data_IF_186696729498
#
_entry.id   IF_186696729498
#
_cell.length_a   1.000
_cell.length_b   1.000
_cell.length_c   1.000
_cell.angle_alpha   90.00
_cell.angle_beta   90.00
_cell.angle_gamma   90.00
#
_symmetry.space_group_name_H-M   'P 1'
#
loop_
_entity.id
_entity.type
_entity.pdbx_description
1 polymer ?
#
# COMPACT_ATOMS: atom_id res chain seq x y z
N UNK A 1 40.13 21.82 35.41
CA UNK A 1 40.42 21.53 34.04
C UNK A 1 39.38 20.47 34.06
N UNK A 2 39.30 19.40 34.39
CA UNK A 2 39.09 17.67 33.92
C UNK A 2 37.20 18.61 33.81
N UNK A 3 36.40 19.23 34.42
CA UNK A 3 34.83 19.51 34.64
C UNK A 3 34.97 20.51 33.50
N UNK A 4 35.19 21.37 33.27
CA UNK A 4 35.05 22.34 31.87
C UNK A 4 34.81 21.71 30.63
N UNK A 5 36.18 20.09 30.38
CA UNK A 5 36.10 19.59 29.28
C UNK A 5 35.09 18.51 28.93
N UNK A 6 34.67 17.74 30.14
CA UNK A 6 33.51 17.35 30.27
C UNK A 6 32.32 17.87 30.34
N UNK A 7 31.91 19.50 30.30
CA UNK A 7 30.71 20.12 30.28
C UNK A 7 31.20 20.11 28.68
N UNK A 8 31.76 21.11 28.05
CA UNK A 8 32.27 21.06 26.95
C UNK A 8 31.72 19.78 26.05
N UNK A 9 32.25 19.07 26.10
CA UNK A 9 31.68 17.60 25.42
C UNK A 9 30.77 17.31 25.63
N UNK A 10 29.45 17.56 26.52
CA UNK A 10 28.51 17.54 26.74
C UNK A 10 27.49 18.00 25.51
N UNK A 11 27.65 19.33 25.99
CA UNK A 11 27.21 20.86 25.18
C UNK A 11 27.63 20.21 23.43
N UNK A 12 28.65 19.59 23.28
CA UNK A 12 28.33 19.25 21.98
C UNK A 12 27.78 18.00 21.43
N UNK A 13 28.00 17.37 22.36
CA UNK A 13 27.15 16.03 22.35
C UNK A 13 25.39 16.68 22.01
N UNK A 14 24.95 17.23 22.93
CA UNK A 14 23.40 17.75 22.91
C UNK A 14 22.89 18.77 21.60
N UNK A 15 24.00 19.25 21.60
CA UNK A 15 24.39 20.34 19.75
C UNK A 15 24.16 19.10 18.83
N UNK A 16 24.70 18.36 18.69
CA UNK A 16 24.57 17.14 17.62
C UNK A 16 23.63 16.35 17.58
N UNK A 17 23.19 16.49 18.87
CA UNK A 17 21.72 15.26 18.64
C UNK A 17 20.63 16.17 18.72
N UNK A 18 20.09 17.71 18.77
CA UNK A 18 19.61 18.91 18.70
C UNK A 18 19.40 18.70 16.78
N UNK A 19 20.21 18.96 16.37
CA UNK A 19 20.45 18.82 14.63
C UNK A 19 20.12 17.50 13.72
N UNK A 20 20.36 16.57 14.80
CA UNK A 20 19.60 15.33 13.91
C UNK A 20 18.78 15.13 13.98
N UNK A 21 17.70 15.72 15.31
CA UNK A 21 16.10 15.86 15.51
C UNK A 21 15.62 16.54 14.48
N UNK A 22 16.70 17.78 14.26
CA UNK A 22 16.03 19.22 13.52
C UNK A 22 15.56 18.34 11.94
N UNK A 23 16.95 17.72 11.77
CA UNK A 23 16.88 17.52 10.55
C UNK A 23 16.04 15.98 10.13
N UNK A 24 16.01 14.99 11.09
CA UNK A 24 14.84 13.91 10.84
C UNK A 24 13.75 14.66 10.78
N UNK A 25 13.29 15.38 11.59
CA UNK A 25 11.97 16.29 11.61
C UNK A 25 11.55 16.70 10.32
N UNK A 26 12.66 17.46 9.56
CA UNK A 26 12.58 17.74 8.25
C UNK A 26 12.01 17.66 7.40
N UNK A 27 13.14 16.08 7.09
CA UNK A 27 12.95 15.10 6.11
C UNK A 27 11.83 14.74 6.46
N UNK A 28 11.62 13.74 7.32
CA UNK A 28 9.66 13.29 7.89
C UNK A 28 8.72 14.14 7.32
N UNK A 29 8.81 15.68 7.40
CA UNK A 29 7.78 16.57 7.04
C UNK A 29 7.58 16.68 5.55
N UNK A 30 8.94 16.63 5.19
CA UNK A 30 9.25 17.19 3.38
C UNK A 30 8.74 15.66 2.84
N UNK A 31 8.65 14.59 3.38
CA UNK A 31 8.63 12.93 2.78
C UNK A 31 7.31 12.96 2.84
N UNK A 32 6.84 12.92 4.12
CA UNK A 32 5.04 12.61 4.84
C UNK A 32 4.40 13.69 3.38
N UNK A 33 4.77 15.18 2.96
CA UNK A 33 4.17 16.11 2.17
C UNK A 33 4.24 14.82 0.25
N UNK A 34 5.11 14.33 0.08
CA UNK A 34 5.77 13.52 -0.67
C UNK A 34 4.53 12.47 -0.98
N UNK A 35 4.84 11.65 -0.10
CA UNK A 35 4.30 10.84 0.30
C UNK A 35 2.96 10.69 -0.39
N UNK A 36 1.88 11.45 0.39
CA UNK A 36 0.70 12.11 0.35
C UNK A 36 -0.23 12.52 -0.70
N UNK A 37 1.07 13.02 -2.04
CA UNK A 37 0.65 12.87 -3.02
C UNK A 37 0.72 12.07 -4.29
N UNK A 38 1.52 11.18 -3.88
CA UNK A 38 1.44 9.75 -4.59
C UNK A 38 -0.08 9.41 -4.39
N UNK A 39 -0.48 9.53 -3.46
CA UNK A 39 -1.81 8.87 -2.92
C UNK A 39 -2.87 9.52 -3.45
N UNK A 40 -2.63 10.78 -3.82
CA UNK A 40 -3.47 11.62 -4.44
C UNK A 40 -4.25 11.54 -5.55
N UNK A 41 -3.16 10.50 -6.65
CA UNK A 41 -3.46 10.35 -7.88
C UNK A 41 -3.20 11.37 -8.57
N UNK A 42 -2.76 11.16 -10.34
CA UNK A 42 -2.88 12.20 -10.81
C UNK A 42 -4.09 11.74 -12.09
N UNK A 43 -4.80 12.82 -12.51
CA UNK A 43 -6.13 13.13 -12.88
C UNK A 43 -6.19 12.77 -14.52
N UNK A 44 -4.44 12.52 -15.10
CA UNK A 44 -4.03 12.52 -16.55
C UNK A 44 -4.19 11.31 -17.04
N UNK A 45 -4.29 10.05 -16.33
CA UNK A 45 -4.35 8.84 -16.90
C UNK A 45 -5.36 8.43 -17.30
N UNK A 46 -5.09 8.82 -18.86
CA UNK A 46 -6.56 9.51 -20.15
C UNK A 46 -6.64 8.08 -20.94
N UNK A 47 -6.27 6.78 -20.89
CA UNK A 47 -6.42 5.43 -21.28
C UNK A 47 -7.16 4.61 -20.48
N UNK A 48 -8.40 4.43 -19.56
CA UNK A 48 -9.00 3.03 -19.58
C UNK A 48 -9.07 1.98 -19.87
N UNK A 49 -9.11 1.16 -19.55
CA UNK A 49 -9.03 -0.19 -20.78
C UNK A 49 -10.28 -0.23 -20.91
N UNK A 50 -11.13 -0.52 -19.46
CA UNK A 50 -12.30 -0.88 -19.07
C UNK A 50 -13.26 0.53 -18.19
N UNK A 51 -14.35 0.67 -18.77
CA UNK A 51 -15.46 1.68 -17.92
C UNK A 51 -15.53 1.41 -16.44
N UNK A 52 -14.91 2.20 -15.21
CA UNK A 52 -15.71 1.83 -14.23
C UNK A 52 -16.79 2.36 -13.54
N UNK A 53 -17.12 1.76 -12.76
CA UNK A 53 -18.63 2.30 -12.36
C UNK A 53 -18.40 2.54 -10.79
N UNK A 54 -19.10 3.90 -10.43
CA UNK A 54 -18.98 4.67 -9.05
C UNK A 54 -19.72 3.68 -8.27
N UNK A 55 -18.95 3.85 -7.46
CA UNK A 55 -19.72 3.06 -5.42
C UNK A 55 -19.24 4.66 -4.95
N UNK A 56 -20.95 5.09 -4.64
CA UNK A 56 -21.28 5.62 -3.08
C UNK A 56 -20.82 4.64 -1.52
N UNK A 57 -19.94 4.58 -1.16
CA UNK A 57 -19.58 4.28 -0.03
C UNK A 57 -20.05 4.88 1.25
N UNK A 58 -20.39 6.50 1.33
CA UNK A 58 -20.83 7.00 2.06
C UNK A 58 -20.84 8.70 1.66
N UNK A 59 -21.38 8.85 2.45
CA UNK A 59 -21.57 10.76 2.15
C UNK A 59 -20.34 11.68 1.49
N UNK A 60 -18.99 11.20 1.82
CA UNK A 60 -17.75 11.63 2.10
C UNK A 60 -16.48 10.60 1.33
N UNK A 61 -17.20 9.47 1.39
CA UNK A 61 -16.34 8.64 0.68
C UNK A 61 -16.77 7.82 -0.73
N UNK A 62 -15.72 7.68 -2.16
CA UNK A 62 -16.02 7.19 -3.15
C UNK A 62 -15.03 6.27 -3.46
N UNK A 63 -15.69 5.11 -4.21
CA UNK A 63 -14.69 4.11 -4.97
C UNK A 63 -15.42 4.06 -6.20
N UNK A 64 -14.99 2.67 -6.81
CA UNK A 64 -14.93 2.24 -8.24
C UNK A 64 -15.18 0.98 -8.34
N UNK A 65 -15.65 0.22 -9.20
CA UNK A 65 -15.92 -0.93 -9.34
C UNK A 65 -15.96 -1.25 -10.83
N UNK A 66 -15.77 -2.33 -11.29
CA UNK A 66 -15.80 -3.30 -12.07
C UNK A 66 -16.78 -4.56 -12.27
N UNK A 67 -17.93 -4.99 -13.19
CA UNK A 67 -18.77 -6.51 -12.84
C UNK A 67 -19.75 -5.99 -11.64
N UNK A 68 -20.10 -4.99 -11.01
CA UNK A 68 -20.83 -4.72 -10.21
C UNK A 68 -22.03 -5.43 -10.32
N UNK A 69 -23.07 -5.90 -11.39
CA UNK A 69 -24.11 -6.53 -11.35
C UNK A 69 -23.60 -8.38 -11.34
N UNK A 70 -22.71 -8.60 -11.18
CA UNK A 70 -22.44 -10.36 -11.41
C UNK A 70 -22.60 -10.49 -9.93
N UNK A 71 -23.41 -11.85 -9.75
CA UNK A 71 -23.74 -12.65 -8.93
C UNK A 71 -22.47 -13.65 -8.97
N UNK A 72 -21.48 -13.03 -7.88
CA UNK A 72 -19.95 -14.55 -7.73
C UNK A 72 -19.82 -14.70 -6.12
N UNK A 73 -19.38 -15.55 -6.31
CA UNK A 73 -18.50 -16.27 -5.10
C UNK A 73 -17.20 -15.86 -4.87
N UNK A 74 -16.13 -14.65 -5.48
CA UNK A 74 -15.24 -14.25 -5.75
C UNK A 74 -15.39 -12.62 -5.94
N UNK A 75 -14.51 -11.96 -4.48
CA UNK A 75 -14.74 -10.64 -4.99
C UNK A 75 -13.16 -10.06 -4.75
N UNK A 76 -12.54 -8.84 -5.44
CA UNK A 76 -11.14 -8.62 -5.59
C UNK A 76 -11.33 -6.96 -5.01
N UNK A 77 -10.84 -6.78 -3.60
CA UNK A 77 -10.57 -5.12 -3.34
C UNK A 77 -8.87 -4.65 -3.54
N UNK A 78 -8.97 -3.80 -4.80
CA UNK A 78 -7.71 -3.73 -5.03
C UNK A 78 -6.90 -2.27 -4.70
N UNK A 79 -6.36 -2.13 -3.86
CA UNK A 79 -5.30 -1.06 -3.81
C UNK A 79 -4.20 -0.83 -4.82
N UNK A 80 -3.81 0.00 -5.39
CA UNK A 80 -3.04 0.50 -6.16
C UNK A 80 -1.66 1.14 -6.15
N UNK A 81 -0.44 1.39 -7.21
CA UNK A 81 0.11 2.30 -6.57
C UNK A 81 0.00 3.69 -6.65
N UNK A 82 1.19 4.21 -6.65
CA UNK A 82 1.35 5.29 -7.12
C UNK A 82 0.69 6.14 -7.92
N UNK A 83 0.25 6.94 -7.76
CA UNK A 83 -0.42 8.44 -8.32
C UNK A 83 -1.48 7.62 -8.99
N UNK A 84 -2.16 6.14 -8.82
CA UNK A 84 -3.33 5.62 -9.08
C UNK A 84 -4.55 6.08 -8.00
N UNK A 85 -5.49 6.38 -8.93
CA UNK A 85 -6.61 6.69 -8.53
C UNK A 85 -7.43 5.55 -8.20
N UNK A 86 -8.78 5.16 -7.90
CA UNK A 86 -9.74 4.30 -7.54
C UNK A 86 -10.46 3.91 -9.04
N UNK A 87 -10.96 5.07 -9.96
CA UNK A 87 -10.73 4.95 -11.16
C UNK A 87 -9.99 4.18 -12.24
N UNK A 88 -8.70 5.05 -12.25
CA UNK A 88 -7.55 4.35 -12.59
C UNK A 88 -7.23 2.66 -12.24
N UNK A 89 -7.62 2.53 -11.35
CA UNK A 89 -7.01 1.13 -11.09
C UNK A 89 -7.76 0.34 -11.05
N UNK A 90 -9.10 0.35 -11.46
CA UNK A 90 -10.39 -0.25 -11.72
C UNK A 90 -10.29 -0.37 -13.46
N UNK A 91 -9.95 0.63 -14.12
CA UNK A 91 -10.05 1.01 -15.40
C UNK A 91 -8.75 0.39 -16.46
N UNK A 92 -7.45 0.07 -15.23
CA UNK A 92 -6.87 -0.55 -15.94
C UNK A 92 -6.74 -1.98 -15.88
N UNK A 93 -7.13 -2.53 -14.70
CA UNK A 93 -6.93 -3.97 -13.86
C UNK A 93 -8.22 -4.82 -13.78
N UNK A 94 -9.50 -3.94 -13.59
CA UNK A 94 -10.50 -4.38 -13.47
C UNK A 94 -11.07 -5.49 -14.01
N UNK A 95 -11.12 -5.32 -15.65
CA UNK A 95 -11.04 -6.01 -16.65
C UNK A 95 -10.42 -7.73 -16.78
N UNK A 96 -9.79 -7.78 -16.07
CA UNK A 96 -8.79 -8.81 -15.97
C UNK A 96 -9.30 -10.13 -15.47
N UNK A 97 -10.06 -10.08 -14.61
CA UNK A 97 -10.77 -10.79 -14.18
C UNK A 97 -12.47 -11.04 -13.98
N UNK A 98 -13.19 -11.92 -13.94
CA UNK A 98 -14.28 -12.40 -14.45
C UNK A 98 -15.24 -12.62 -12.72
N UNK A 99 -14.57 -11.53 -11.73
CA UNK A 99 -15.53 -11.53 -10.60
C UNK A 99 -15.36 -9.90 -10.47
N UNK A 100 -16.44 -9.27 -9.20
CA UNK A 100 -16.44 -7.95 -8.82
C UNK A 100 -15.09 -7.22 -8.43
N UNK A 101 -14.11 -6.51 -9.00
CA UNK A 101 -13.47 -6.17 -8.53
C UNK A 101 -13.64 -4.79 -7.82
N UNK A 102 -12.92 -3.86 -6.93
CA UNK A 102 -13.12 -2.65 -5.97
C UNK A 102 -12.28 -2.08 -6.01
N UNK A 103 -12.44 -0.37 -5.98
CA UNK A 103 -11.29 0.16 -5.34
C UNK A 103 -11.74 1.31 -4.74
N UNK A 104 -10.87 1.96 -3.67
CA UNK A 104 -11.62 3.21 -2.99
C UNK A 104 -10.62 4.65 -3.05
N UNK A 105 -11.34 5.80 -3.50
CA UNK A 105 -10.70 6.60 -3.44
C UNK A 105 -10.67 7.30 -1.92
N UNK A 106 -9.00 7.86 -1.40
CA UNK A 106 -9.10 7.78 -0.08
C UNK A 106 -9.72 9.09 0.78
N UNK A 107 -10.12 9.23 1.70
CA UNK A 107 -10.09 10.48 2.38
C UNK A 107 -9.69 11.44 1.67
N UNK A 108 -10.21 12.71 0.76
CA UNK A 108 -9.28 13.90 0.94
C UNK A 108 -8.50 13.74 -0.33
N UNK A 109 -9.06 12.76 -1.16
CA UNK A 109 -8.53 12.45 -2.49
C UNK A 109 -9.29 12.37 -3.43
N UNK A 110 -9.65 12.77 -4.68
CA UNK A 110 -10.30 12.97 -6.08
C UNK A 110 -11.74 13.50 -5.75
N UNK A 111 -12.70 12.44 -5.39
CA UNK A 111 -14.00 12.58 -5.17
C UNK A 111 -14.59 12.71 -3.86
N UNK A 112 -13.40 11.76 -3.00
CA UNK A 112 -13.38 11.57 -1.53
C UNK A 112 -13.47 12.73 -0.57
N UNK A 113 -13.83 13.38 0.15
CA UNK A 113 -13.52 14.44 0.87
C UNK A 113 -13.25 14.25 2.37
N UNK A 114 -12.73 15.62 2.85
CA UNK A 114 -12.13 15.29 4.18
C UNK A 114 -10.05 15.62 3.93
N UNK A 115 -10.04 14.57 4.90
CA UNK A 115 -8.39 15.10 4.88
C UNK A 115 -7.79 12.97 5.21
N UNK A 116 -6.62 13.37 4.41
CA UNK A 116 -5.77 12.31 4.10
C UNK A 116 -4.66 12.01 5.42
N UNK A 117 -4.84 10.92 6.18
CA UNK A 117 -3.92 10.75 7.07
C UNK A 117 -3.99 9.35 7.26
N UNK A 118 -2.76 8.67 7.87
CA UNK A 118 -2.81 7.17 8.31
C UNK A 118 -4.16 6.94 8.35
N UNK A 119 -4.88 7.35 9.48
CA UNK A 119 -6.12 6.96 10.28
C UNK A 119 -7.49 6.90 9.14
N UNK A 120 -7.28 8.14 8.24
CA UNK A 120 -8.46 7.70 7.06
C UNK A 120 -8.17 7.49 6.32
N UNK A 121 -6.80 6.77 6.04
CA UNK A 121 -6.73 5.74 4.95
C UNK A 121 -7.24 4.28 5.32
N UNK A 122 -6.88 4.06 6.21
CA UNK A 122 -7.36 2.79 7.04
C UNK A 122 -8.62 2.50 7.42
N UNK A 123 -9.44 3.98 7.31
CA UNK A 123 -10.99 3.73 7.73
C UNK A 123 -11.63 3.91 6.45
N UNK A 124 -10.54 4.10 5.11
CA UNK A 124 -11.49 3.94 3.85
C UNK A 124 -11.24 2.75 3.49
N UNK A 125 -9.97 1.78 3.31
CA UNK A 125 -10.09 0.83 3.54
C UNK A 125 -10.83 -0.60 4.21
N UNK A 126 -11.17 0.19 5.46
CA UNK A 126 -11.89 -0.76 6.20
C UNK A 126 -13.45 -0.44 5.30
N UNK A 127 -14.03 0.97 5.46
CA UNK A 127 -15.33 0.98 4.71
C UNK A 127 -15.65 0.70 2.94
N UNK A 128 -14.93 0.32 2.34
CA UNK A 128 -14.77 0.41 1.17
C UNK A 128 -15.06 -2.00 1.61
N UNK A 129 -14.23 -2.45 2.42
CA UNK A 129 -14.47 -3.67 2.73
C UNK A 129 -15.55 -3.89 3.33
N UNK A 130 -16.30 -3.17 4.17
CA UNK A 130 -17.39 -3.10 4.71
C UNK A 130 -18.63 -2.91 3.92
N UNK A 131 -18.50 -2.24 3.15
CA UNK A 131 -19.68 -2.11 1.79
C UNK A 131 -19.37 -3.27 1.01
N UNK A 132 -18.42 -3.75 0.79
CA UNK A 132 -18.47 -4.86 0.20
C UNK A 132 -18.72 -6.11 0.32
N UNK A 133 -19.00 -6.59 1.73
CA UNK A 133 -19.83 -7.42 2.49
C UNK A 133 -20.99 -7.10 2.55
N UNK A 134 -21.63 -6.11 2.26
CA UNK A 134 -22.88 -5.80 2.75
C UNK A 134 -23.42 -5.86 0.87
N UNK A 135 -23.02 -5.58 -0.01
CA UNK A 135 -23.76 -6.07 -1.46
C UNK A 135 -23.08 -7.70 -2.25
N UNK A 136 -22.16 -8.38 -1.54
CA UNK A 136 -21.66 -9.57 -1.64
C UNK A 136 -21.52 -10.32 -0.15
N UNK A 137 -22.45 -10.34 0.50
CA UNK A 137 -22.27 -11.29 1.48
C UNK A 137 -21.75 -12.89 1.46
N UNK A 138 -21.47 -13.21 0.44
CA UNK A 138 -21.02 -14.90 0.28
C UNK A 138 -19.66 -14.74 -0.38
N UNK A 139 -19.18 -13.74 -0.77
CA UNK A 139 -17.98 -13.56 -1.78
C UNK A 139 -16.81 -13.69 -0.84
N UNK A 140 -15.62 -14.92 -1.24
CA UNK A 140 -14.54 -14.92 -0.71
C UNK A 140 -13.67 -14.29 -1.44
N UNK A 141 -13.20 -12.91 -0.34
CA UNK A 141 -12.35 -11.66 -0.41
C UNK A 141 -11.42 -12.30 -0.68
N UNK A 142 -10.21 -11.04 -1.77
CA UNK A 142 -9.06 -11.41 -2.43
C UNK A 142 -8.81 -9.76 -2.05
N UNK A 143 -7.98 -9.80 -1.47
CA UNK A 143 -7.12 -8.26 -1.46
C UNK A 143 -5.96 -8.48 -2.01
N UNK A 144 -5.55 -7.41 -3.37
CA UNK A 144 -4.67 -7.02 -4.17
C UNK A 144 -4.08 -5.44 -3.62
N UNK A 145 -2.34 -5.78 -3.29
CA UNK A 145 -2.04 -4.71 -3.55
C UNK A 145 -0.70 -4.33 -4.47
N UNK A 146 -0.13 -3.19 -4.70
CA UNK A 146 0.55 -2.93 -5.80
C UNK A 146 1.74 -1.89 -4.92
N UNK A 147 2.84 -2.07 -5.04
CA UNK A 147 3.22 -1.06 -4.48
C UNK A 147 3.56 -0.06 -3.63
N UNK A 148 2.73 1.03 -3.38
CA UNK A 148 2.30 2.18 -2.38
C UNK A 148 0.67 1.56 -1.87
N UNK A 149 0.10 0.42 -2.77
CA UNK A 149 -0.85 -0.11 -2.09
C UNK A 149 -1.06 -1.39 -1.27
N UNK A 150 0.21 -2.04 -1.10
CA UNK A 150 0.78 -3.13 -0.31
C UNK A 150 0.50 -2.37 0.98
N UNK A 151 0.77 -1.35 1.85
CA UNK A 151 0.73 -0.93 2.55
C UNK A 151 -0.82 -1.31 3.49
N UNK A 152 -2.21 -0.62 2.45
CA UNK A 152 -2.92 -0.79 3.14
C UNK A 152 -3.83 -1.97 2.71
N UNK A 153 -3.54 -2.77 1.89
CA UNK A 153 -3.66 -4.18 1.46
C UNK A 153 -3.25 -4.91 3.14
N UNK A 154 -2.10 -5.17 3.31
CA UNK A 154 -1.90 -5.44 4.07
C UNK A 154 -2.65 -5.27 5.36
N UNK A 155 -2.79 -4.08 5.69
CA UNK A 155 -3.38 -3.42 6.80
C UNK A 155 -5.18 -3.81 6.73
N UNK A 156 -5.90 -3.79 5.47
CA UNK A 156 -7.39 -4.45 5.68
C UNK A 156 -7.07 -6.09 6.08
N UNK A 157 -6.02 -6.52 5.19
CA UNK A 157 -6.10 -8.28 6.25
C UNK A 157 -5.51 -8.56 7.12
N UNK A 158 -5.15 -7.78 8.58
CA UNK A 158 -4.91 -7.41 9.05
C UNK A 158 -5.85 -7.77 10.47
N UNK A 159 -6.98 -6.60 9.62
CA UNK A 159 -8.36 -6.39 10.88
C UNK A 159 -9.44 -6.93 10.34
N UNK A 160 -9.69 -7.44 8.70
CA UNK A 160 -11.14 -8.09 8.69
C UNK A 160 -10.22 -9.70 7.86
N UNK A 161 -11.67 -10.00 7.49
CA UNK A 161 -11.57 -11.21 7.71
C UNK A 161 -11.17 -11.44 5.70
N UNK A 162 -10.39 -12.18 4.83
CA UNK A 162 -10.06 -12.31 3.78
C UNK A 162 -9.61 -13.54 3.50
N UNK A 163 -9.55 -14.56 2.25
CA UNK A 163 -9.24 -15.24 1.41
C UNK A 163 -8.19 -15.53 1.50
N UNK A 164 -7.48 -14.41 0.93
CA UNK A 164 -6.05 -14.17 0.07
C UNK A 164 -5.95 -12.74 -0.01
N UNK A 165 -4.26 -12.71 0.62
CA UNK A 165 -3.60 -11.25 0.67
C UNK A 165 -2.39 -11.31 -0.70
N UNK A 166 -3.02 -10.56 -1.94
CA UNK A 166 -1.72 -10.25 -2.35
C UNK A 166 -0.96 -9.37 -3.06
N UNK A 167 0.77 -9.31 -2.41
CA UNK A 167 1.39 -7.90 -2.41
C UNK A 167 2.05 -7.64 -3.27
N UNK A 168 1.97 -7.58 -4.70
CA UNK A 168 2.90 -7.20 -5.84
C UNK A 168 3.83 -6.44 -5.33
N UNK A 169 5.14 -6.15 -5.56
CA UNK A 169 6.52 -4.92 -5.33
C UNK A 169 5.98 -4.40 -3.86
N UNK A 170 5.63 -5.31 -2.92
CA UNK A 170 5.74 -4.49 -1.40
C UNK A 170 6.75 -3.85 -0.76
N UNK A 171 6.62 -3.58 0.40
CA UNK A 171 7.48 -2.60 1.15
C UNK A 171 7.63 -3.28 3.03
N UNK A 172 8.32 -3.12 3.61
CA UNK A 172 8.44 -3.31 5.22
C UNK A 172 7.79 -2.12 5.97
N UNK A 173 7.89 -0.98 5.89
CA UNK A 173 7.57 -0.14 6.24
C UNK A 173 7.79 1.61 5.34
N UNK A 174 7.43 2.43 5.41
CA UNK A 174 7.99 3.67 4.91
C UNK A 174 9.25 4.20 5.18
N UNK A 175 9.76 3.71 5.69
CA UNK A 175 11.55 4.17 5.77
C UNK A 175 12.08 3.61 4.79
N UNK A 176 11.66 2.32 3.98
CA UNK A 176 12.03 1.41 2.39
C UNK A 176 11.91 2.43 1.49
N UNK A 177 10.48 2.89 1.29
CA UNK A 177 10.15 4.04 0.46
C UNK A 177 10.98 5.64 0.53
N UNK A 178 10.85 5.71 2.24
CA UNK A 178 11.16 7.11 2.11
C UNK A 178 13.33 7.39 2.19
N UNK A 179 14.04 6.02 2.24
CA UNK A 179 15.75 6.27 2.32
C UNK A 179 15.69 5.89 1.04
N UNK A 180 14.84 5.81 -0.04
CA UNK A 180 15.36 5.71 -1.87
C UNK A 180 15.43 6.84 -2.07
N UNK A 181 14.76 8.15 -1.57
CA UNK A 181 14.92 9.47 -1.53
C UNK A 181 15.88 10.57 -0.51
N UNK A 182 15.86 9.95 0.29
CA UNK A 182 16.08 10.67 1.84
C UNK A 182 16.60 9.77 2.58
N UNK A 183 17.80 8.99 2.60
CA UNK A 183 18.38 8.04 3.05
C UNK A 183 18.68 8.38 4.96
N UNK A 184 18.00 8.71 5.60
CA UNK A 184 17.65 9.05 7.03
C UNK A 184 17.16 8.28 8.00
N UNK A 185 15.87 7.29 7.43
CA UNK A 185 15.65 6.68 8.49
C UNK A 185 15.74 5.65 8.68
N UNK A 186 16.81 5.42 9.31
CA UNK A 186 17.78 4.03 9.86
C UNK A 186 17.45 4.16 11.25
N UNK A 187 17.50 2.71 11.40
CA UNK A 187 17.77 2.42 12.96
C UNK A 187 16.71 3.21 14.00
N UNK A 188 17.10 3.65 14.92
CA UNK A 188 16.33 4.36 15.89
C UNK A 188 15.57 5.72 15.37
N UNK A 189 16.33 5.99 13.81
CA UNK A 189 15.43 7.03 13.67
C UNK A 189 14.19 6.95 12.91
N UNK A 190 13.81 5.89 12.59
CA UNK A 190 12.70 5.57 12.30
C UNK A 190 11.41 6.09 13.06
N UNK A 191 11.56 5.95 14.57
CA UNK A 191 10.95 6.95 15.19
C UNK A 191 10.18 8.21 14.82
N UNK A 192 10.68 8.61 14.02
CA UNK A 192 10.84 10.09 13.58
C UNK A 192 9.57 10.08 12.32
N UNK A 193 9.44 8.99 11.47
CA UNK A 193 8.45 8.92 10.98
C UNK A 193 6.66 8.93 11.49
N UNK A 194 6.12 10.18 10.77
CA UNK A 194 5.10 10.41 11.21
C UNK A 194 4.19 9.51 10.12
N UNK A 195 2.88 8.97 10.39
CA UNK A 195 1.49 8.32 9.73
C UNK A 195 2.44 6.83 8.86
N UNK A 196 3.27 6.14 10.01
CA UNK A 196 4.45 5.25 9.30
C UNK A 196 3.54 3.81 9.26
N UNK A 197 3.49 3.24 7.99
CA UNK A 197 2.68 1.83 7.78
C UNK A 197 3.81 1.11 7.65
N UNK A 198 3.55 -0.33 8.98
CA UNK A 198 4.07 -1.02 9.64
C UNK A 198 3.68 -2.15 9.06
N UNK A 199 4.18 -2.76 7.87
CA UNK A 199 3.79 -4.23 7.16
C UNK A 199 4.11 -5.17 7.82
N UNK A 200 5.22 -5.30 8.99
CA UNK A 200 5.53 -6.44 9.76
C UNK A 200 4.42 -6.53 10.83
N UNK A 201 3.71 -5.56 11.37
CA UNK A 201 3.15 -5.65 12.46
C UNK A 201 1.64 -6.21 11.92
N UNK A 202 1.18 -5.56 10.85
CA UNK A 202 0.16 -5.87 10.08
C UNK A 202 0.19 -7.70 10.24
N UNK A 203 1.30 -8.32 9.34
CA UNK A 203 1.37 -9.54 9.15
C UNK A 203 1.78 -10.77 10.04
N UNK A 204 1.74 -9.72 11.41
CA UNK A 204 1.33 -10.84 12.84
C UNK A 204 -0.22 -11.14 12.85
N UNK A 205 -1.11 -10.10 12.27
CA UNK A 205 -2.43 -10.04 12.63
C UNK A 205 -3.29 -11.12 11.31
N UNK A 206 -2.56 -11.44 10.54
CA UNK A 206 -2.67 -11.74 9.03
C UNK A 206 -2.70 -13.07 9.34
N UNK A 207 -3.95 -13.82 8.99
CA UNK A 207 -4.47 -14.98 9.15
C UNK A 207 -4.83 -15.96 7.39
N UNK A 208 -5.01 -15.07 6.10
CA UNK A 208 -4.95 -15.71 5.45
C UNK A 208 -4.22 -16.17 4.61
N UNK A 209 -4.57 -16.38 3.17
CA UNK A 209 -3.22 -17.60 1.89
C UNK A 209 -2.31 -16.19 1.94
N UNK A 210 -1.20 -15.92 1.71
CA UNK A 210 -0.66 -14.91 1.46
C UNK A 210 0.49 -15.06 0.29
N UNK A 211 0.33 -13.84 -0.74
CA UNK A 211 1.16 -14.55 -2.15
C UNK A 211 2.20 -13.26 -1.99
N UNK A 212 3.33 -12.99 -2.36
CA UNK A 212 3.94 -11.92 -2.53
C UNK A 212 4.81 -12.08 -3.94
N UNK A 213 4.91 -10.96 -4.10
CA UNK A 213 5.29 -11.07 -5.94
C UNK A 213 6.59 -10.06 -6.20
N UNK A 214 7.32 -10.61 -6.75
CA UNK A 214 8.68 -9.50 -6.66
C UNK A 214 9.51 -9.87 -8.32
N UNK A 215 10.52 -9.08 -8.14
CA UNK A 215 10.99 -9.38 -9.79
C UNK A 215 12.55 -8.83 -9.52
N UNK A 216 13.41 -9.05 -10.39
CA UNK A 216 14.86 -9.18 -10.24
C UNK A 216 14.79 -7.70 -11.03
N UNK A 217 13.93 -7.45 -11.90
CA UNK A 217 13.92 -6.41 -12.88
C UNK A 217 13.67 -5.09 -12.41
N UNK A 218 12.67 -5.22 -10.89
CA UNK A 218 12.03 -4.26 -10.03
C UNK A 218 13.24 -3.30 -9.51
N UNK A 219 13.99 -2.24 -9.82
CA UNK A 219 14.64 -1.40 -9.23
C UNK A 219 14.08 -0.49 -8.28
N UNK A 220 12.63 -0.26 -7.97
CA UNK A 220 12.45 0.52 -6.95
C UNK A 220 12.20 -0.16 -5.90
N UNK A 221 11.65 -1.64 -6.01
CA UNK A 221 11.46 -2.31 -4.66
C UNK A 221 11.95 -3.92 -5.21
N UNK A 222 13.00 -4.01 -5.06
CA UNK A 222 13.73 -5.23 -5.74
C UNK A 222 13.43 -6.59 -5.31
N UNK A 223 13.67 -7.69 -5.86
CA UNK A 223 13.46 -9.12 -5.44
C UNK A 223 14.09 -9.09 -4.13
N UNK A 224 15.26 -8.86 -3.43
CA UNK A 224 15.61 -9.10 -2.10
C UNK A 224 14.46 -8.37 -0.84
N UNK A 225 13.94 -7.24 -1.29
CA UNK A 225 13.00 -6.59 -0.33
C UNK A 225 11.58 -7.70 -0.09
N UNK A 226 11.23 -8.31 -1.43
CA UNK A 226 10.10 -9.16 -1.35
C UNK A 226 10.52 -10.68 -0.49
N UNK A 227 11.46 -10.74 -0.54
CA UNK A 227 11.86 -11.93 0.44
C UNK A 227 12.10 -11.45 1.52
N UNK A 228 12.14 -10.66 2.04
CA UNK A 228 12.23 -9.99 3.87
C UNK A 228 10.38 -9.85 3.74
N UNK A 229 10.08 -9.23 3.31
CA UNK A 229 7.87 -8.98 3.07
C UNK A 229 8.02 -10.49 3.26
N UNK A 230 8.03 -11.32 2.47
CA UNK A 230 7.80 -12.67 2.68
C UNK A 230 8.21 -13.33 4.12
N UNK A 231 9.49 -13.05 4.51
CA UNK A 231 9.72 -13.30 6.12
C UNK A 231 8.90 -13.01 7.23
N UNK A 232 8.15 -12.28 6.93
CA UNK A 232 6.92 -11.99 8.09
C UNK A 232 5.59 -12.66 8.43
N UNK A 233 4.92 -13.19 6.58
CA UNK A 233 4.43 -13.93 7.02
C UNK A 233 4.79 -15.22 7.49
N UNK A 234 3.78 -16.02 7.88
CA UNK A 234 3.93 -17.54 8.49
C UNK A 234 4.05 -18.47 7.15
N UNK A 235 3.36 -18.05 6.11
CA UNK A 235 3.04 -19.06 5.40
C UNK A 235 3.20 -18.28 3.49
N UNK A 236 3.78 -17.55 3.55
CA UNK A 236 3.77 -16.66 2.14
C UNK A 236 3.96 -17.69 1.18
N UNK A 237 3.05 -17.55 0.25
CA UNK A 237 3.89 -18.07 -1.07
C UNK A 237 4.39 -16.92 -1.95
N UNK A 238 5.92 -16.94 -2.16
CA UNK A 238 6.85 -16.35 -2.84
C UNK A 238 7.06 -16.37 -4.10
N UNK A 239 6.75 -15.44 -5.25
CA UNK A 239 7.03 -15.55 -6.64
C UNK A 239 7.90 -14.04 -6.94
N UNK A 240 9.20 -14.53 -7.35
CA UNK A 240 10.29 -13.80 -7.98
C UNK A 240 10.16 -13.95 -9.77
N UNK A 241 10.02 -13.03 -10.20
CA UNK A 241 10.09 -13.56 -11.81
C UNK A 241 11.28 -12.15 -11.91
N UNK A 242 11.76 -12.24 -13.01
CA UNK A 242 13.19 -12.18 -13.48
C UNK A 242 13.03 -10.87 -14.80
N UNK A 243 12.25 -10.68 -15.43
CA UNK A 243 11.41 -9.61 -16.38
C UNK A 243 10.38 -8.58 -15.83
N UNK A 244 9.95 -8.79 -14.86
CA UNK A 244 9.01 -7.22 -14.61
C UNK A 244 9.33 -6.68 -14.08
N UNK A 245 9.54 -5.05 -14.80
CA UNK A 245 9.31 -3.77 -14.28
C UNK A 245 8.57 -3.08 -13.21
N UNK A 246 8.67 -2.51 -12.16
CA UNK A 246 7.72 -1.99 -11.74
C UNK A 246 6.62 -1.34 -11.49
N UNK A 247 6.42 -0.78 -12.72
CA UNK A 247 4.90 -0.25 -13.16
C UNK A 247 4.23 -1.32 -14.06
N UNK A 248 4.65 -2.56 -13.97
CA UNK A 248 4.09 -3.54 -14.91
C UNK A 248 3.40 -4.69 -14.21
N UNK A 249 3.55 -4.99 -12.81
CA UNK A 249 3.55 -6.49 -12.26
C UNK A 249 1.25 -6.40 -12.60
N UNK A 250 0.71 -5.51 -12.38
CA UNK A 250 -0.60 -5.78 -12.15
C UNK A 250 -1.30 -6.11 -13.52
N UNK A 251 -0.35 -5.67 -15.03
CA UNK A 251 -0.30 -6.13 -16.37
C UNK A 251 0.12 -6.96 -17.24
N UNK A 252 1.46 -7.77 -16.45
CA UNK A 252 1.90 -9.02 -17.35
C UNK A 252 0.97 -9.78 -16.92
N UNK A 253 1.24 -10.72 -17.95
CA UNK A 253 0.50 -12.13 -18.14
C UNK A 253 0.39 -12.92 -17.41
N UNK A 254 2.04 -13.13 -16.71
CA UNK A 254 2.26 -13.97 -15.59
C UNK A 254 1.75 -13.98 -14.33
N UNK A 255 1.30 -12.80 -13.96
CA UNK A 255 0.77 -12.40 -12.57
C UNK A 255 -0.88 -12.24 -12.50
N UNK A 256 -0.92 -11.94 -14.06
CA UNK A 256 -2.96 -11.86 -14.02
C UNK A 256 -3.03 -13.27 -13.88
N UNK A 257 -2.19 -14.14 -15.00
CA UNK A 257 -2.55 -15.62 -14.54
C UNK A 257 -2.12 -16.29 -13.20
N UNK A 258 -1.64 -15.50 -12.29
CA UNK A 258 -1.12 -16.43 -11.08
C UNK A 258 -2.57 -15.55 -9.98
N UNK A 259 -2.92 -14.60 -10.31
CA UNK A 259 -3.57 -13.78 -9.36
C UNK A 259 -5.57 -14.94 -9.82
N UNK A 260 -5.80 -14.86 -11.12
CA UNK A 260 -6.59 -15.81 -11.76
C UNK A 260 -6.99 -16.75 -10.74
N UNK A 261 -5.50 -17.61 -10.41
CA UNK A 261 -5.59 -19.37 -9.99
C UNK A 261 -5.67 -19.11 -8.87
N UNK A 262 -5.64 -17.85 -8.18
CA UNK A 262 -5.77 -17.86 -6.58
C UNK A 262 -7.00 -17.55 -6.60
N UNK A 263 -7.86 -16.42 -6.88
CA UNK A 263 -9.05 -16.34 -7.17
C UNK A 263 -10.28 -17.28 -7.37
N UNK A 264 -10.20 -18.17 -8.24
CA UNK A 264 -10.81 -18.93 -8.78
C UNK A 264 -10.61 -20.06 -7.70
#
# INVERSE_FOLDING_TARGET
MRSKRVMEIIRIVLLIFMWVLIIGFSCNFVMTKISRSFYKGDKKFSSVSFTPEKIRINDNLTGYGYHLDQESENLIILFGGSFYTAYNSIGEFGGYYDCPVISVDYYGTQESTGKMNLKTMQRSAEEIYDWALENYPKASVTIIGHSYGCGMAAYLASVRESENLVLASGYRDLADMYNKYTPVFWGPMKVLLSDNIDVKKYAENTDCNVTIIGSEADHVLNAKLQKKVADYYKNADLHIYDDIEHENYLKDEKVIDLIRSIVE
#
